data_IF_728765515247
#
_entry.id   IF_728765515247
#
_cell.length_a   1.000
_cell.length_b   1.000
_cell.length_c   1.000
_cell.angle_alpha   90.00
_cell.angle_beta   90.00
_cell.angle_gamma   90.00
#
_symmetry.space_group_name_H-M   'P 1'
#
loop_
_entity.id
_entity.type
_entity.pdbx_description
1 polymer ?
#
# COMPACT_ATOMS: atom_id res chain seq x y z
N UNK A 1 27.61 15.40 7.24
CA UNK A 1 26.15 14.38 7.35
C UNK A 1 25.07 13.87 7.88
N UNK A 2 24.71 14.84 9.24
CA UNK A 2 23.12 14.78 9.72
C UNK A 2 22.22 15.30 8.78
N UNK A 3 22.15 15.99 7.57
CA UNK A 3 21.27 16.42 7.01
C UNK A 3 21.09 15.56 5.95
N UNK A 4 21.62 14.95 5.65
CA UNK A 4 21.23 13.58 4.91
C UNK A 4 20.37 12.07 5.58
N UNK A 5 20.55 11.74 6.52
CA UNK A 5 19.84 11.50 7.74
C UNK A 5 18.37 11.73 7.98
N UNK A 6 18.17 12.99 7.91
CA UNK A 6 17.21 13.88 8.16
C UNK A 6 16.09 13.32 7.05
N UNK A 7 16.95 13.45 5.56
CA UNK A 7 15.97 13.58 4.20
C UNK A 7 15.76 12.42 4.48
N UNK A 8 16.21 11.30 4.89
CA UNK A 8 16.34 9.71 4.52
C UNK A 8 15.22 9.12 5.65
N UNK A 9 15.10 9.67 6.97
CA UNK A 9 14.46 9.95 7.58
C UNK A 9 12.43 10.27 7.50
N UNK A 10 12.49 11.20 6.39
CA UNK A 10 11.42 11.77 6.31
C UNK A 10 10.93 10.82 4.88
N UNK A 11 11.54 10.57 3.88
CA UNK A 11 11.44 9.56 3.23
C UNK A 11 10.95 8.54 3.67
N UNK A 12 11.61 7.84 4.57
CA UNK A 12 10.67 6.24 5.49
C UNK A 12 9.31 6.77 6.41
N UNK A 13 9.14 8.06 6.34
CA UNK A 13 7.39 8.33 6.85
C UNK A 13 6.75 8.27 5.95
N UNK A 14 6.60 8.77 4.82
CA UNK A 14 6.25 8.51 3.43
C UNK A 14 5.96 7.21 3.07
N UNK A 15 7.14 6.58 3.28
CA UNK A 15 6.98 5.40 2.20
C UNK A 15 6.08 4.46 2.78
N UNK A 16 5.68 4.25 3.99
CA UNK A 16 4.33 3.47 4.28
C UNK A 16 3.18 4.34 3.57
N UNK A 17 2.78 5.05 3.78
CA UNK A 17 1.70 5.68 2.83
C UNK A 17 1.57 5.76 1.59
N UNK A 18 2.94 5.64 0.68
CA UNK A 18 2.83 6.08 -0.32
C UNK A 18 2.74 3.71 -1.12
N UNK A 19 3.27 3.22 0.24
CA UNK A 19 3.13 1.85 -0.26
C UNK A 19 2.13 1.64 0.06
N UNK A 20 0.96 1.90 1.03
CA UNK A 20 -0.09 1.45 1.11
C UNK A 20 -0.95 1.96 0.32
N UNK A 21 -0.69 2.82 -0.30
CA UNK A 21 -1.87 3.58 -1.51
C UNK A 21 -1.77 2.38 -2.97
N UNK A 22 -0.03 2.61 -2.65
CA UNK A 22 -0.06 1.37 -3.94
C UNK A 22 -0.75 0.43 -3.89
N UNK A 23 -0.90 -0.76 -3.04
CA UNK A 23 -1.31 -1.72 -3.20
C UNK A 23 -2.72 -2.01 -2.75
N UNK A 24 -3.50 -0.41 -2.00
CA UNK A 24 -4.99 -0.82 -2.40
C UNK A 24 -5.35 -0.46 -4.14
N UNK A 25 -4.64 0.91 -4.82
CA UNK A 25 -4.76 1.11 -5.46
C UNK A 25 -4.87 0.10 -6.89
N UNK A 26 -3.61 -1.17 -6.45
CA UNK A 26 -3.08 -2.10 -7.40
C UNK A 26 -4.29 -3.66 -7.35
N UNK A 27 -4.93 -3.56 -5.53
CA UNK A 27 -5.82 -4.91 -5.54
C UNK A 27 -7.22 -3.90 -6.18
N UNK A 28 -7.76 -3.19 -5.96
CA UNK A 28 -8.86 -2.46 -6.92
C UNK A 28 -8.50 -2.67 -8.42
N UNK A 29 -7.21 -2.03 -9.21
CA UNK A 29 -7.55 -2.05 -10.17
C UNK A 29 -8.01 -4.03 -11.12
N UNK A 30 -7.18 -4.80 -10.38
CA UNK A 30 -7.36 -6.59 -10.46
C UNK A 30 -8.88 -6.63 -10.04
N UNK A 31 -9.55 -6.11 -9.70
CA UNK A 31 -11.19 -6.73 -8.99
C UNK A 31 -11.61 -6.26 -9.71
N UNK A 32 -11.63 -5.18 -10.72
CA UNK A 32 -12.83 -4.13 -11.81
C UNK A 32 -12.02 -4.69 -12.79
N UNK A 33 -10.62 -5.38 -13.60
CA UNK A 33 -10.77 -5.28 -14.75
C UNK A 33 -10.54 -6.76 -14.69
N UNK A 34 -10.47 -7.73 -13.95
CA UNK A 34 -10.65 -9.64 -14.08
C UNK A 34 -11.81 -9.88 -14.05
N UNK A 35 -12.41 -10.55 -14.54
CA UNK A 35 -13.77 -11.20 -15.07
C UNK A 35 -13.35 -13.28 -14.28
N UNK A 36 -12.51 -13.17 -13.98
CA UNK A 36 -12.32 -14.36 -13.26
C UNK A 36 -11.65 -14.63 -11.81
N UNK A 37 -13.12 -15.32 -11.01
CA UNK A 37 -13.02 -15.52 -9.55
C UNK A 37 -12.06 -15.29 -9.02
N UNK A 38 -10.96 -16.58 -9.44
CA UNK A 38 -9.74 -16.81 -8.73
C UNK A 38 -8.56 -15.23 -8.82
N UNK A 39 -8.91 -14.72 -9.79
CA UNK A 39 -8.00 -13.18 -9.87
C UNK A 39 -8.77 -12.21 -9.33
N UNK A 40 -10.06 -12.16 -8.83
CA UNK A 40 -10.90 -10.69 -7.88
C UNK A 40 -10.67 -11.53 -6.34
N UNK A 41 -9.92 -12.73 -6.28
CA UNK A 41 -10.10 -13.32 -5.02
C UNK A 41 -8.25 -12.99 -4.16
N UNK A 42 -7.41 -12.84 -5.32
CA UNK A 42 -5.77 -12.65 -5.00
C UNK A 42 -6.36 -10.90 -5.09
N UNK A 43 -6.86 -10.58 -6.10
CA UNK A 43 -7.11 -8.84 -5.76
C UNK A 43 -7.31 -8.71 -4.29
N UNK A 44 -8.90 -9.17 -3.89
CA UNK A 44 -9.37 -8.57 -2.66
C UNK A 44 -8.56 -8.92 -1.43
N UNK A 45 -7.42 -9.84 -1.86
CA UNK A 45 -6.16 -10.42 -0.49
C UNK A 45 -5.15 -9.15 -0.52
N UNK A 46 -4.69 -8.31 -1.82
CA UNK A 46 -3.86 -7.78 -1.98
C UNK A 46 -4.42 -5.83 -1.51
N UNK A 47 -5.93 -6.16 -1.49
CA UNK A 47 -6.40 -4.97 -1.10
C UNK A 47 -6.49 -4.97 0.45
N UNK A 48 -6.72 -6.17 0.64
CA UNK A 48 -6.97 -6.27 2.23
C UNK A 48 -5.46 -6.10 3.16
N UNK A 49 -4.62 -6.30 2.93
CA UNK A 49 -2.88 -6.25 3.03
C UNK A 49 -2.95 -4.99 2.91
N UNK A 50 -3.40 -4.25 1.62
CA UNK A 50 -2.96 -2.51 1.50
C UNK A 50 -3.65 -1.78 2.98
N UNK A 51 -5.24 -2.22 2.85
CA UNK A 51 -5.77 -1.15 3.78
C UNK A 51 -5.52 -1.83 5.11
N UNK A 52 -4.77 -2.71 5.48
CA UNK A 52 -3.90 -3.20 6.90
C UNK A 52 -3.09 -2.59 6.99
N UNK A 53 -2.04 -2.42 6.24
CA UNK A 53 -0.84 -1.49 6.20
C UNK A 53 -1.19 0.08 6.20
N UNK A 54 -2.07 0.34 5.34
CA UNK A 54 -3.09 2.13 5.67
C UNK A 54 -3.09 2.33 7.21
N UNK A 55 -3.88 1.35 7.62
CA UNK A 55 -4.45 1.75 9.23
C UNK A 55 -3.64 1.45 10.24
N UNK A 56 -2.27 0.67 9.81
CA UNK A 56 -1.66 0.75 10.87
C UNK A 56 -0.51 1.92 10.53
N UNK A 57 -0.39 2.36 9.56
CA UNK A 57 0.47 3.10 8.98
C UNK A 57 -0.34 4.92 9.87
N UNK A 58 -1.53 4.98 9.33
CA UNK A 58 -2.38 6.09 10.26
C UNK A 58 -2.60 6.31 11.68
N UNK A 59 -2.53 4.83 12.29
CA UNK A 59 -2.65 4.79 13.71
C UNK A 59 -1.42 5.15 14.25
N UNK A 60 -0.21 4.65 13.76
CA UNK A 60 0.56 4.83 14.51
C UNK A 60 1.76 6.42 14.32
#
# INVERSE_FOLDING_TARGET
MRKVDDMMSFLNSYIYYIGAFGLILTGLYIILVKHNLIKVIVGLGILDTGVNLFLISVGY
#
